data_IF_502018736628
#
_entry.id   IF_502018736628
#
_cell.length_a   1.000
_cell.length_b   1.000
_cell.length_c   1.000
_cell.angle_alpha   90.00
_cell.angle_beta   90.00
_cell.angle_gamma   90.00
#
_symmetry.space_group_name_H-M   'P 1'
#
loop_
_entity.id
_entity.type
_entity.pdbx_description
1 polymer ?
#
# COMPACT_ATOMS: atom_id res chain seq x y z
N UNK A 1 3.50 20.48 1.24
CA UNK A 1 2.99 19.32 0.98
C UNK A 1 3.68 18.92 -0.37
N UNK A 2 4.36 17.79 0.04
CA UNK A 2 5.07 16.84 -0.87
C UNK A 2 4.33 16.43 -1.33
N UNK A 3 4.08 15.96 -2.58
CA UNK A 3 3.50 15.42 -3.44
C UNK A 3 3.96 13.79 -3.45
N UNK A 4 2.82 12.74 -3.15
CA UNK A 4 3.27 11.48 -2.97
C UNK A 4 3.49 10.93 -4.69
N UNK A 5 4.45 10.54 -4.14
CA UNK A 5 5.41 9.81 -5.86
C UNK A 5 4.20 8.66 -6.52
N UNK A 6 4.20 8.51 -8.14
CA UNK A 6 2.94 7.82 -8.75
C UNK A 6 2.84 6.68 -8.08
N UNK A 7 3.87 5.59 -8.00
CA UNK A 7 3.90 4.63 -7.35
C UNK A 7 2.81 4.38 -5.73
N UNK A 8 3.63 5.26 -5.42
CA UNK A 8 3.09 5.69 -3.97
C UNK A 8 1.74 5.89 -3.64
N UNK A 9 0.59 6.31 -4.84
CA UNK A 9 -0.33 6.75 -4.86
C UNK A 9 -0.92 5.38 -5.11
N UNK A 10 -0.48 4.37 -6.09
CA UNK A 10 -0.93 3.40 -6.77
C UNK A 10 -0.95 2.31 -5.56
N UNK A 11 -0.30 2.34 -4.80
CA UNK A 11 -0.26 1.79 -3.72
C UNK A 11 -1.46 2.10 -2.63
N UNK A 12 -1.64 3.06 -1.91
CA UNK A 12 -2.82 3.44 -1.83
C UNK A 12 -4.26 3.34 -2.23
N UNK A 13 -4.31 3.66 -3.27
CA UNK A 13 -5.51 3.85 -4.32
C UNK A 13 -6.03 2.17 -4.18
N UNK A 14 -4.59 0.89 -4.21
CA UNK A 14 -5.10 -0.58 -3.84
C UNK A 14 -5.34 -0.67 -2.40
N UNK A 15 -4.51 -0.50 -1.71
CA UNK A 15 -5.39 -0.24 -0.09
C UNK A 15 -6.62 0.29 -0.35
N UNK A 16 -7.00 1.25 -0.38
CA UNK A 16 -8.04 1.77 -0.37
C UNK A 16 -9.08 1.27 -1.02
N UNK A 17 -9.25 0.25 -2.31
CA UNK A 17 -10.09 -0.66 -2.77
C UNK A 17 -9.83 -1.79 -1.97
N UNK A 18 -8.96 -2.82 -1.20
CA UNK A 18 -9.02 -3.65 -0.33
C UNK A 18 -9.60 -3.51 0.90
N UNK A 19 -9.31 -2.15 1.58
CA UNK A 19 -10.45 -2.28 2.97
C UNK A 19 -11.74 -1.94 2.35
N UNK A 20 -12.46 -1.23 1.07
CA UNK A 20 -14.00 -1.15 1.03
C UNK A 20 -14.56 -2.61 0.53
N UNK A 21 -13.40 -3.53 -0.13
CA UNK A 21 -13.99 -5.00 -0.58
C UNK A 21 -13.75 -5.83 0.80
N UNK A 22 -12.97 -5.81 1.82
CA UNK A 22 -12.79 -7.11 2.57
C UNK A 22 -13.61 -6.96 3.91
N UNK A 23 -14.44 -6.36 4.24
CA UNK A 23 -15.05 -5.27 5.60
C UNK A 23 -13.98 -5.68 6.41
N UNK A 24 -14.00 -6.23 7.74
CA UNK A 24 -13.12 -5.97 9.42
C UNK A 24 -12.10 -7.18 8.65
N UNK A 25 -11.75 -8.05 7.71
CA UNK A 25 -10.85 -8.49 7.91
C UNK A 25 -9.05 -7.33 7.90
N UNK A 26 -8.51 -7.78 8.35
CA UNK A 26 -7.17 -7.09 8.88
C UNK A 26 -6.60 -7.39 7.41
N UNK A 27 -6.10 -6.04 6.60
CA UNK A 27 -5.34 -5.50 5.59
C UNK A 27 -4.11 -5.67 6.02
N UNK A 28 -2.77 -7.01 5.88
CA UNK A 28 -1.46 -7.22 6.03
C UNK A 28 -0.91 -6.79 4.92
N UNK A 29 0.72 -6.00 5.17
CA UNK A 29 1.50 -5.77 4.01
C UNK A 29 1.59 -6.70 3.42
N UNK A 30 1.50 -8.14 3.54
CA UNK A 30 2.13 -9.26 2.81
C UNK A 30 0.38 -9.26 1.93
N UNK A 31 -0.45 -8.92 2.31
CA UNK A 31 -1.40 -9.36 1.63
C UNK A 31 -1.64 -7.52 0.05
N UNK A 32 -0.92 -7.04 0.47
CA UNK A 32 -1.19 -5.49 0.02
C UNK A 32 -0.10 -5.19 -1.07
N UNK A 33 0.87 -6.10 -0.65
CA UNK A 33 2.26 -6.61 -1.63
C UNK A 33 1.96 -7.67 -2.80
N UNK A 34 1.39 -8.25 -2.55
CA UNK A 34 0.38 -9.57 -3.29
C UNK A 34 -0.26 -8.70 -4.40
N UNK A 35 -1.55 -7.89 -3.82
CA UNK A 35 -1.96 -7.12 -4.83
C UNK A 35 -1.97 -6.44 -5.55
N UNK A 36 -0.30 -5.12 -4.95
CA UNK A 36 0.22 -4.55 -5.61
C UNK A 36 1.21 -5.13 -7.23
N UNK A 37 1.42 -6.47 -7.31
CA UNK A 37 2.37 -7.52 -7.91
C UNK A 37 4.15 -6.95 -7.04
N UNK A 38 4.11 -6.87 -5.94
CA UNK A 38 5.40 -6.12 -5.39
C UNK A 38 6.26 -6.83 -4.12
N UNK A 39 7.34 -6.75 -3.93
CA UNK A 39 7.43 -7.70 -2.76
C UNK A 39 6.93 -6.06 -1.04
N UNK A 40 7.22 -6.92 -0.28
CA UNK A 40 6.54 -6.26 0.79
C UNK A 40 8.12 -5.00 1.04
N UNK A 41 9.12 -5.23 1.13
CA UNK A 41 10.21 -4.84 0.99
C UNK A 41 10.47 -3.62 0.46
N UNK A 42 9.48 -3.94 -1.54
CA UNK A 42 9.34 -2.38 -2.05
C UNK A 42 8.18 -1.78 -1.15
N UNK A 43 7.35 -2.11 -0.58
CA UNK A 43 6.47 -1.38 0.03
C UNK A 43 7.25 -0.29 0.67
N UNK A 44 7.85 -0.97 2.30
CA UNK A 44 8.82 -0.41 2.74
C UNK A 44 9.67 0.98 2.10
N UNK A 45 10.46 0.70 1.07
CA UNK A 45 11.25 1.50 -0.02
C UNK A 45 10.32 2.74 -0.40
N UNK A 46 9.06 2.28 -0.58
CA UNK A 46 8.45 3.44 -0.90
C UNK A 46 7.47 4.00 0.22
N UNK A 47 7.22 4.05 1.57
CA UNK A 47 6.90 4.40 2.63
C UNK A 47 7.83 4.40 3.62
N UNK A 48 8.89 4.96 3.72
CA UNK A 48 10.00 5.07 4.79
C UNK A 48 9.39 5.68 5.88
N UNK A 49 9.71 5.18 6.71
CA UNK A 49 9.10 5.58 8.09
C UNK A 49 9.65 6.63 8.81
N UNK A 50 8.51 7.69 8.89
CA UNK A 50 9.73 8.88 9.56
C UNK A 50 10.48 9.97 8.55
N UNK A 51 9.73 10.54 7.69
CA UNK A 51 10.45 12.07 7.74
C UNK A 51 8.71 12.75 7.60
#
# INVERSE_FOLDING_TARGET
MDKLKPRQLDIMQSLAKMLQAKGPVKVTTASLANECGITEAAIYRHFPSKR
#
